data_IF_820664461413
#
_entry.id   IF_820664461413
#
_cell.length_a   1.000
_cell.length_b   1.000
_cell.length_c   1.000
_cell.angle_alpha   90.00
_cell.angle_beta   90.00
_cell.angle_gamma   90.00
#
_symmetry.space_group_name_H-M   'P 1'
#
loop_
_entity.id
_entity.type
_entity.pdbx_description
1 polymer ?
#
# COMPACT_ATOMS: atom_id res chain seq x y z
N UNK A 1 -18.24 -14.82 -17.52
CA UNK A 1 -17.91 -15.76 -16.77
C UNK A 1 -18.50 -15.71 -15.24
N UNK A 2 -19.01 -16.90 -14.72
CA UNK A 2 -19.86 -16.79 -13.07
C UNK A 2 -18.54 -16.20 -12.53
N UNK A 3 -19.08 -15.47 -11.29
CA UNK A 3 -18.04 -15.89 -10.24
C UNK A 3 -17.21 -17.19 -9.62
N UNK A 4 -17.80 -18.23 -9.92
CA UNK A 4 -17.39 -19.57 -9.22
C UNK A 4 -16.42 -19.82 -10.79
N UNK A 5 -16.92 -19.59 -11.96
CA UNK A 5 -15.58 -19.94 -12.73
C UNK A 5 -14.40 -19.09 -12.88
N UNK A 6 -14.41 -18.07 -12.45
CA UNK A 6 -13.30 -17.17 -12.35
C UNK A 6 -12.25 -17.50 -11.02
N UNK A 7 -13.23 -17.90 -10.10
CA UNK A 7 -12.53 -17.93 -8.63
C UNK A 7 -11.93 -19.53 -8.82
N UNK A 8 -12.43 -20.66 -9.26
CA UNK A 8 -11.58 -21.48 -9.81
C UNK A 8 -10.74 -22.12 -10.38
N UNK A 9 -10.71 -20.42 -12.04
CA UNK A 9 -9.46 -20.21 -12.69
C UNK A 9 -8.30 -19.62 -12.06
N UNK A 10 -8.33 -19.02 -10.69
CA UNK A 10 -7.70 -18.05 -9.94
C UNK A 10 -6.96 -19.17 -8.91
N UNK A 11 -7.82 -19.75 -8.48
CA UNK A 11 -6.88 -21.24 -7.64
C UNK A 11 -6.40 -22.08 -8.74
N UNK A 12 -6.50 -22.20 -10.22
CA UNK A 12 -5.83 -22.36 -10.43
C UNK A 12 -4.28 -22.22 -11.12
N UNK A 13 -4.39 -20.82 -11.00
CA UNK A 13 -3.18 -19.52 -11.50
C UNK A 13 -1.92 -20.16 -10.42
N UNK A 14 -2.77 -19.78 -9.06
CA UNK A 14 -1.90 -19.63 -7.81
C UNK A 14 -1.88 -21.31 -7.44
N UNK A 15 -2.35 -22.30 -7.99
CA UNK A 15 -2.07 -23.49 -7.38
C UNK A 15 -0.64 -24.09 -7.03
N UNK A 16 -0.36 -24.65 -5.66
CA UNK A 16 0.91 -24.59 -5.52
C UNK A 16 1.96 -23.39 -4.36
N UNK A 17 1.46 -22.41 -4.48
CA UNK A 17 2.05 -21.24 -4.00
C UNK A 17 1.35 -20.72 -2.29
N UNK A 18 0.24 -21.43 -1.98
CA UNK A 18 -0.16 -21.44 -0.83
C UNK A 18 -0.97 -19.85 -0.57
N UNK A 19 -1.11 -19.54 -1.65
CA UNK A 19 -2.21 -18.26 -1.66
C UNK A 19 -3.26 -18.56 -1.65
N UNK A 20 -4.67 -17.58 -1.06
CA UNK A 20 -5.95 -18.09 -1.06
C UNK A 20 -6.80 -17.35 -1.59
N UNK A 21 -7.56 -17.71 -2.18
CA UNK A 21 -8.85 -16.86 -3.09
C UNK A 21 -10.05 -17.24 -2.46
N UNK A 22 -10.65 -15.98 -2.58
CA UNK A 22 -12.14 -16.05 -1.74
C UNK A 22 -13.26 -15.82 -2.55
N UNK A 23 -14.62 -15.53 -2.44
CA UNK A 23 -15.66 -15.63 -2.87
C UNK A 23 -15.59 -14.00 -3.34
N UNK A 24 -15.24 -13.31 -2.77
CA UNK A 24 -15.34 -12.08 -2.83
C UNK A 24 -14.14 -11.34 -3.70
N UNK A 25 -13.53 -11.86 -4.31
CA UNK A 25 -12.44 -11.66 -5.57
C UNK A 25 -11.27 -10.96 -4.38
N UNK A 26 -10.75 -11.38 -3.53
CA UNK A 26 -9.42 -11.13 -3.20
C UNK A 26 -8.84 -12.05 -3.09
N UNK A 27 -7.61 -11.76 -3.47
CA UNK A 27 -6.45 -12.77 -3.35
C UNK A 27 -5.24 -12.51 -1.82
N UNK A 28 -4.79 -13.42 -1.02
CA UNK A 28 -3.76 -13.39 -0.20
C UNK A 28 -3.23 -14.45 -0.05
N UNK A 29 -1.63 -13.75 -0.25
CA UNK A 29 -0.35 -14.52 -0.91
C UNK A 29 0.52 -14.19 0.50
N UNK A 30 0.42 -13.76 1.76
CA UNK A 30 1.42 -13.57 2.82
C UNK A 30 2.53 -14.73 2.58
N UNK A 31 4.01 -14.43 2.49
CA UNK A 31 5.14 -15.57 2.56
C UNK A 31 4.84 -16.62 1.70
N UNK A 32 3.92 -16.66 1.04
CA UNK A 32 3.83 -17.21 -0.84
C UNK A 32 4.88 -17.49 -1.46
N UNK A 33 4.39 -18.39 -2.46
CA UNK A 33 5.79 -18.20 -3.37
C UNK A 33 4.89 -18.06 -4.50
N UNK A 34 4.48 -16.45 -4.59
CA UNK A 34 3.60 -16.21 -5.51
C UNK A 34 4.57 -15.13 -6.28
N UNK A 35 4.61 -15.04 -7.57
CA UNK A 35 5.94 -14.62 -7.94
C UNK A 35 5.07 -13.86 -9.30
N UNK A 36 6.21 -13.13 -10.26
CA UNK A 36 5.67 -12.25 -11.77
C UNK A 36 4.58 -12.88 -12.37
N UNK A 37 4.95 -13.67 -12.63
CA UNK A 37 4.48 -15.12 -13.58
C UNK A 37 2.61 -15.20 -13.22
N UNK A 38 2.52 -15.26 -11.87
CA UNK A 38 1.35 -15.66 -11.33
C UNK A 38 0.30 -14.60 -11.53
N UNK A 39 0.73 -13.24 -10.98
CA UNK A 39 0.14 -12.22 -11.03
C UNK A 39 -0.38 -11.85 -13.11
N UNK A 40 0.72 -12.15 -13.43
CA UNK A 40 0.60 -11.61 -15.13
C UNK A 40 -0.36 -12.29 -15.33
N UNK A 41 -0.84 -13.95 -14.93
CA UNK A 41 -1.71 -14.56 -16.04
C UNK A 41 -2.85 -14.03 -15.25
N UNK A 42 -3.19 -13.13 -13.67
CA UNK A 42 -4.10 -12.69 -12.65
C UNK A 42 -4.24 -11.60 -14.29
N UNK A 43 -3.84 -10.64 -15.07
CA UNK A 43 -4.26 -9.76 -15.94
C UNK A 43 -5.48 -10.09 -16.53
N UNK A 44 -6.27 -8.57 -16.48
CA UNK A 44 -7.67 -8.90 -17.38
C UNK A 44 -8.70 -8.88 -16.09
N UNK A 45 -8.60 -9.67 -14.88
CA UNK A 45 -9.03 -9.59 -13.95
C UNK A 45 -10.19 -7.98 -13.06
N UNK A 46 -10.76 -7.83 -13.99
CA UNK A 46 -11.20 -6.03 -14.04
C UNK A 46 -12.22 -6.32 -12.72
N UNK A 47 -12.79 -7.42 -12.21
CA UNK A 47 -13.14 -7.18 -10.62
C UNK A 47 -12.68 -7.26 -9.94
N UNK A 48 -11.37 -7.66 -9.74
CA UNK A 48 -10.25 -7.93 -8.51
C UNK A 48 -10.53 -6.50 -7.74
N UNK A 49 -10.59 -6.96 -6.15
CA UNK A 49 -10.88 -5.73 -4.99
C UNK A 49 -9.57 -5.57 -4.56
N UNK A 50 -9.22 -7.10 -3.86
CA UNK A 50 -7.73 -6.77 -3.19
C UNK A 50 -7.46 -7.58 -3.67
N UNK A 51 -5.44 -7.61 -3.63
CA UNK A 51 -4.75 -8.15 -3.86
C UNK A 51 -3.32 -7.84 -2.77
N UNK A 52 -3.68 -8.86 -2.07
CA UNK A 52 -2.45 -8.77 -0.83
C UNK A 52 -1.06 -9.54 -1.32
N UNK A 53 0.05 -9.18 -1.95
CA UNK A 53 1.38 -9.81 -2.19
C UNK A 53 2.39 -9.79 -1.22
N UNK A 54 2.28 -9.12 0.23
CA UNK A 54 2.89 -9.01 1.11
C UNK A 54 3.96 -10.41 0.98
N UNK A 55 5.25 -10.03 1.27
CA UNK A 55 6.25 -11.10 1.03
C UNK A 55 6.55 -11.76 0.57
N UNK A 56 5.92 -11.76 -0.71
CA UNK A 56 5.83 -12.32 -1.98
C UNK A 56 6.97 -12.05 -2.78
N UNK A 57 7.70 -12.94 -4.06
CA UNK A 57 8.43 -13.23 -4.93
C UNK A 57 8.16 -11.73 -6.03
N UNK A 58 7.39 -11.48 -6.00
CA UNK A 58 7.00 -10.09 -7.28
C UNK A 58 7.95 -9.15 -7.06
N UNK A 59 8.41 -8.59 -8.07
CA UNK A 59 9.16 -7.59 -8.69
C UNK A 59 8.57 -6.52 -9.24
N UNK A 60 9.50 -4.88 -10.14
CA UNK A 60 8.31 -4.35 -10.57
C UNK A 60 7.53 -4.58 -11.43
N UNK A 61 8.01 -5.91 -12.29
CA UNK A 61 7.22 -6.35 -13.30
C UNK A 61 6.04 -6.68 -13.35
N UNK A 62 5.19 -7.34 -12.17
CA UNK A 62 4.09 -7.29 -11.64
C UNK A 62 3.12 -5.80 -12.15
N UNK A 63 3.62 -4.62 -11.58
CA UNK A 63 2.99 -3.65 -11.29
C UNK A 63 2.66 -3.06 -12.71
N UNK A 64 3.09 -3.88 -14.02
CA UNK A 64 1.77 -3.90 -15.06
C UNK A 64 0.53 -4.72 -15.41
N UNK A 65 0.73 -5.37 -14.54
CA UNK A 65 -0.29 -6.68 -14.53
C UNK A 65 -1.38 -5.72 -13.70
N UNK A 66 -0.62 -5.63 -12.53
CA UNK A 66 -1.48 -4.67 -11.60
C UNK A 66 -2.83 -3.78 -12.17
N UNK A 67 -2.16 -2.87 -12.94
CA UNK A 67 -2.26 -1.77 -13.19
C UNK A 67 -3.31 -2.03 -14.27
N UNK A 68 -4.14 -3.24 -14.88
CA UNK A 68 -4.94 -3.83 -15.37
C UNK A 68 -6.67 -4.12 -14.46
N UNK A 69 -6.09 -3.55 -13.22
CA UNK A 69 -7.37 -4.35 -12.17
C UNK A 69 -7.99 -3.15 -11.94
N UNK A 70 -8.73 -2.58 -13.14
CA UNK A 70 -9.40 -1.30 -12.72
C UNK A 70 -10.67 -1.32 -11.42
N UNK A 71 -10.83 -2.18 -10.82
CA UNK A 71 -11.98 -2.16 -9.63
C UNK A 71 -10.77 -2.46 -8.58
N UNK A 72 -9.42 -2.64 -8.56
CA UNK A 72 -8.75 -3.01 -6.89
C UNK A 72 -8.86 -1.48 -6.28
N UNK A 73 -9.18 -2.00 -4.93
CA UNK A 73 -9.05 -0.85 -3.69
C UNK A 73 -8.28 -1.36 -2.70
N UNK A 74 -7.66 -2.36 -2.34
CA UNK A 74 -6.50 -2.51 -1.54
C UNK A 74 -6.06 -3.59 -2.52
N UNK A 75 -4.52 -2.56 -1.84
CA UNK A 75 -3.25 -3.11 -2.44
C UNK A 75 -2.49 -3.53 -1.61
N UNK A 76 -1.99 -4.77 -1.13
CA UNK A 76 -0.51 -4.24 -0.46
C UNK A 76 0.57 -5.60 -0.96
N UNK A 77 1.66 -4.74 -0.92
CA UNK A 77 3.19 -5.62 -2.09
C UNK A 77 4.12 -5.45 -0.95
N UNK A 78 4.40 -4.72 0.45
CA UNK A 78 5.05 -4.44 1.28
C UNK A 78 5.94 -5.80 1.62
N UNK A 79 7.13 -5.75 1.57
CA UNK A 79 8.25 -6.81 2.27
C UNK A 79 8.38 -7.24 0.37
N UNK A 80 8.46 -6.94 -0.47
CA UNK A 80 8.63 -7.44 -2.24
C UNK A 80 10.00 -6.98 -2.59
N UNK A 81 10.38 -7.60 -3.83
CA UNK A 81 11.31 -6.78 -4.55
C UNK A 81 10.74 -6.04 -5.55
N UNK A 82 9.52 -5.03 -5.28
CA UNK A 82 9.44 -4.38 -5.48
C UNK A 82 10.17 -2.44 -5.16
N UNK A 83 10.43 -1.51 -6.37
CA UNK A 83 11.48 -0.95 -5.97
C UNK A 83 10.57 0.56 -5.78
N UNK A 84 11.21 1.80 -5.06
CA UNK A 84 11.14 3.05 -5.70
C UNK A 84 10.55 3.41 -6.89
N UNK A 85 11.53 2.92 -8.02
CA UNK A 85 11.04 3.61 -9.31
C UNK A 85 9.99 2.59 -9.81
N UNK A 86 10.38 1.18 -9.97
CA UNK A 86 8.93 0.75 -9.67
C UNK A 86 7.45 1.20 -9.32
N UNK A 87 7.12 1.83 -8.53
CA UNK A 87 6.43 2.82 -7.68
C UNK A 87 6.19 4.21 -8.43
N UNK A 88 7.17 4.46 -8.93
CA UNK A 88 6.94 6.40 -9.07
C UNK A 88 6.70 6.13 -10.61
N UNK A 89 7.26 5.03 -11.56
CA UNK A 89 6.57 4.86 -12.83
C UNK A 89 5.33 4.15 -13.43
N UNK A 90 4.65 3.21 -12.04
CA UNK A 90 3.88 2.24 -12.35
C UNK A 90 2.42 3.20 -12.28
N UNK A 91 1.84 2.89 -13.25
CA UNK A 91 0.15 2.91 -13.29
C UNK A 91 -0.55 2.58 -12.08
N UNK A 92 -0.23 2.85 -10.99
CA UNK A 92 -1.04 2.05 -9.55
C UNK A 92 -2.75 2.41 -10.28
N UNK A 93 -3.50 1.55 -9.95
CA UNK A 93 -5.22 1.71 -10.07
C UNK A 93 -5.48 2.77 -9.75
N UNK A 94 -6.09 3.98 -10.10
CA UNK A 94 -6.68 4.80 -9.07
C UNK A 94 -7.98 4.70 -8.34
N UNK A 95 -8.48 3.45 -8.19
CA UNK A 95 -9.49 2.91 -7.36
C UNK A 95 -8.92 2.55 -6.31
N UNK A 96 -7.06 2.42 -5.75
CA UNK A 96 -6.81 1.85 -4.76
C UNK A 96 -7.12 2.73 -3.46
N UNK A 97 -7.70 2.41 -2.66
CA UNK A 97 -7.97 3.65 -1.47
C UNK A 97 -7.28 2.76 0.03
N UNK A 98 -6.65 1.55 0.25
CA UNK A 98 -5.88 0.89 0.88
C UNK A 98 -4.74 0.86 0.26
N UNK A 99 -3.47 1.46 0.49
CA UNK A 99 -2.32 0.91 -0.16
C UNK A 99 -1.28 0.04 1.12
N UNK A 100 -0.64 -0.88 0.93
CA UNK A 100 0.28 -1.43 1.79
C UNK A 100 1.92 -1.53 0.85
N UNK A 101 2.89 -0.77 1.72
CA UNK A 101 3.95 -0.73 1.00
C UNK A 101 4.95 -1.12 1.94
N UNK A 102 5.17 -1.61 3.08
CA UNK A 102 5.84 -1.37 4.09
C UNK A 102 6.82 -2.20 3.77
N UNK A 103 8.15 -1.78 4.48
CA UNK A 103 9.80 -2.41 4.01
C UNK A 103 10.33 -2.64 2.57
N UNK A 104 9.63 -1.31 1.75
CA UNK A 104 10.21 -0.69 0.48
C UNK A 104 10.51 0.52 0.52
N UNK A 105 11.84 0.31 0.33
CA UNK A 105 12.90 1.98 -0.07
C UNK A 105 11.86 2.68 -0.38
N UNK A 106 11.38 4.01 -0.70
CA UNK A 106 10.61 4.97 -1.15
C UNK A 106 11.65 6.21 -1.11
N UNK A 107 11.84 6.88 -2.04
CA UNK A 107 12.24 7.96 -2.67
C UNK A 107 11.37 9.17 -2.61
N UNK A 108 11.44 10.35 -2.73
CA UNK A 108 10.78 11.64 -3.05
C UNK A 108 9.62 11.83 -4.16
N UNK A 109 10.67 10.87 -5.57
CA UNK A 109 9.72 10.63 -6.75
C UNK A 109 8.64 9.40 -6.76
N UNK A 110 9.11 8.28 -5.63
CA UNK A 110 7.90 7.56 -5.70
C UNK A 110 6.81 8.28 -4.45
N UNK A 111 7.29 9.46 -3.49
CA UNK A 111 6.15 9.54 -2.98
C UNK A 111 5.45 10.21 -3.60
N UNK A 112 5.59 11.13 -4.34
CA UNK A 112 4.81 11.94 -5.08
C UNK A 112 3.96 11.44 -6.07
N UNK A 113 4.38 10.07 -6.91
CA UNK A 113 3.34 8.93 -7.19
C UNK A 113 2.19 8.59 -6.26
N UNK A 114 2.75 8.00 -5.48
CA UNK A 114 2.02 7.99 -4.22
C UNK A 114 0.87 9.40 -3.99
N UNK A 115 1.22 9.93 -3.55
CA UNK A 115 0.90 11.38 -3.21
C UNK A 115 -0.28 11.85 -4.69
N UNK A 116 -0.19 11.17 -5.95
CA UNK A 116 -1.16 11.43 -7.13
C UNK A 116 -2.71 10.83 -7.13
N UNK A 117 -2.39 9.64 -6.18
CA UNK A 117 -3.70 8.59 -5.69
C UNK A 117 -4.89 9.27 -5.84
N UNK A 118 -5.98 9.61 -6.79
CA UNK A 118 -6.89 10.55 -6.15
C UNK A 118 -8.07 10.04 -4.97
N UNK A 119 -8.12 8.24 -5.01
CA UNK A 119 -8.60 7.29 -4.47
C UNK A 119 -8.07 7.40 -2.76
N UNK A 120 -6.93 7.48 -2.51
CA UNK A 120 -6.10 7.43 -1.13
C UNK A 120 -6.93 7.43 -0.17
N UNK A 121 -7.21 6.65 0.99
CA UNK A 121 -7.65 7.22 2.22
C UNK A 121 -6.65 6.24 3.28
N UNK A 122 -6.26 5.42 2.98
CA UNK A 122 -5.43 4.87 4.12
C UNK A 122 -3.79 3.91 3.20
N UNK A 123 -2.56 4.91 4.03
CA UNK A 123 -1.77 4.16 3.57
C UNK A 123 -0.60 3.83 4.49
N UNK A 124 0.35 2.50 4.22
CA UNK A 124 0.95 1.76 5.20
C UNK A 124 2.22 2.20 4.38
N UNK A 125 3.46 2.89 5.10
CA UNK A 125 4.64 2.74 4.73
C UNK A 125 5.91 2.96 5.54
N UNK A 126 5.28 1.79 6.62
CA UNK A 126 6.23 1.43 7.81
C UNK A 126 7.93 0.77 6.91
N UNK A 127 8.77 1.19 7.35
CA UNK A 127 10.29 1.22 7.26
C UNK A 127 10.42 1.54 6.06
N UNK A 128 9.40 2.70 5.13
CA UNK A 128 10.36 2.67 3.81
C UNK A 128 11.52 3.94 3.67
N UNK A 129 11.88 4.14 4.23
CA UNK A 129 13.06 5.23 4.98
C UNK A 129 12.51 6.34 4.45
N UNK A 130 11.07 7.06 4.30
CA UNK A 130 10.48 8.26 3.70
C UNK A 130 11.09 9.49 5.13
N UNK A 131 11.19 10.38 4.44
CA UNK A 131 11.80 11.52 5.63
C UNK A 131 10.19 12.43 5.75
N UNK A 132 10.76 13.32 6.90
CA UNK A 132 9.30 14.12 6.51
C UNK A 132 8.81 15.56 5.87
N UNK A 133 9.72 15.89 4.97
CA UNK A 133 9.56 16.02 3.04
C UNK A 133 8.64 15.63 2.47
N UNK A 134 8.88 14.18 2.72
CA UNK A 134 8.23 13.39 1.87
C UNK A 134 6.89 13.45 2.14
N UNK A 135 6.53 12.85 3.92
CA UNK A 135 5.36 13.00 4.44
C UNK A 135 4.43 13.82 4.08
N UNK A 136 5.15 15.17 4.11
CA UNK A 136 4.34 16.46 3.70
C UNK A 136 3.39 16.15 2.42
N UNK A 137 3.93 16.15 1.51
CA UNK A 137 3.33 15.17 0.32
C UNK A 137 2.38 15.13 0.22
N UNK A 138 1.97 14.06 0.87
CA UNK A 138 0.80 13.16 1.08
C UNK A 138 -0.43 14.37 1.92
N UNK A 139 0.08 14.99 2.28
CA UNK A 139 -1.42 16.46 2.87
C UNK A 139 -2.07 16.77 1.24
N UNK A 140 -1.76 17.04 -0.12
CA UNK A 140 -2.21 17.05 -1.11
C UNK A 140 -3.37 16.04 -1.43
N UNK A 141 -3.23 14.79 -0.48
CA UNK A 141 -4.65 13.96 -0.62
C UNK A 141 -5.34 14.20 -0.12
N UNK A 142 -6.57 14.59 -1.29
CA UNK A 142 -7.88 14.80 -0.57
C UNK A 142 -8.88 13.95 0.20
N UNK A 143 -8.46 12.70 -0.10
CA UNK A 143 -9.36 11.54 0.16
C UNK A 143 -8.30 10.87 1.79
N UNK A 144 -6.98 11.43 1.80
CA UNK A 144 -6.27 10.67 2.96
C UNK A 144 -6.87 10.86 3.83
N UNK A 145 -7.23 9.65 5.04
CA UNK A 145 -7.54 9.51 6.25
C UNK A 145 -6.60 8.50 7.36
N UNK A 146 -5.81 7.83 7.08
CA UNK A 146 -4.87 7.18 7.86
C UNK A 146 -3.82 6.96 7.19
N UNK A 147 -2.28 7.56 7.53
CA UNK A 147 -0.87 6.98 7.57
C UNK A 147 -0.19 6.06 8.76
N UNK A 148 0.14 5.13 8.35
CA UNK A 148 1.09 4.41 9.65
C UNK A 148 2.61 4.61 8.88
N UNK A 149 3.38 5.33 9.12
CA UNK A 149 4.78 5.21 9.03
C UNK A 149 5.44 5.65 9.90
N UNK A 150 5.34 4.40 10.87
CA UNK A 150 6.54 3.34 11.53
C UNK A 150 8.24 4.00 10.88
N UNK A 151 9.12 3.83 11.93
CA UNK A 151 10.51 4.12 11.09
C UNK A 151 10.75 5.01 10.29
N UNK A 152 9.45 6.32 10.36
CA UNK A 152 10.27 7.42 9.61
C UNK A 152 10.51 8.27 10.12
N UNK A 153 11.64 9.48 9.72
CA UNK A 153 12.77 10.37 10.47
C UNK A 153 11.20 11.90 10.44
N UNK A 154 10.26 11.46 11.00
CA UNK A 154 9.74 13.36 11.33
C UNK A 154 9.25 13.72 13.13
N UNK A 155 10.41 14.39 13.11
CA UNK A 155 9.88 14.88 14.70
C UNK A 155 8.90 15.42 14.56
N UNK A 156 8.30 15.21 16.34
CA UNK A 156 7.18 15.41 16.50
C UNK A 156 6.74 16.94 16.27
N UNK A 157 7.34 18.49 16.08
CA UNK A 157 6.47 19.64 15.59
C UNK A 157 6.30 19.04 13.89
N UNK A 158 6.62 18.49 13.32
CA UNK A 158 6.38 18.33 11.61
C UNK A 158 5.18 17.66 12.14
N UNK A 159 5.10 16.54 12.76
CA UNK A 159 3.71 15.68 13.19
C UNK A 159 2.48 16.67 13.51
N UNK A 160 3.07 17.48 14.60
CA UNK A 160 1.91 18.48 15.00
C UNK A 160 1.54 19.50 14.21
N UNK A 161 1.97 20.23 12.95
CA UNK A 161 2.04 20.87 11.93
C UNK A 161 1.36 20.33 10.83
N UNK A 162 1.65 19.11 10.54
CA UNK A 162 1.17 17.97 9.46
C UNK A 162 -0.81 17.46 10.34
N UNK A 163 -0.78 17.54 11.32
CA UNK A 163 -1.94 17.17 11.67
C UNK A 163 -2.88 18.15 12.53
N UNK A 164 -2.14 19.47 12.32
CA UNK A 164 -2.63 20.55 12.11
C UNK A 164 -3.64 20.86 11.05
N UNK A 165 -2.84 21.11 9.75
CA UNK A 165 -3.25 21.04 8.55
C UNK A 165 -4.10 20.33 7.58
N UNK A 166 -3.73 18.80 8.44
CA UNK A 166 -5.28 17.89 8.18
C UNK A 166 -5.34 16.93 9.30
N UNK A 167 -6.40 17.90 10.07
CA UNK A 167 -7.28 17.02 11.49
C UNK A 167 -7.69 15.73 11.19
N UNK A 168 -8.24 15.75 10.20
CA UNK A 168 -9.05 14.54 9.69
C UNK A 168 -7.74 13.01 9.40
N UNK A 169 -6.86 13.26 9.53
CA UNK A 169 -5.95 12.57 9.11
C UNK A 169 -5.57 11.97 10.57
N UNK A 170 -5.71 10.48 10.23
CA UNK A 170 -4.58 9.74 11.69
C UNK A 170 -3.56 9.31 11.35
N UNK A 171 -2.28 9.81 12.09
CA UNK A 171 -0.99 9.53 11.64
C UNK A 171 -0.14 9.05 12.85
N UNK A 172 0.31 7.70 12.26
CA UNK A 172 0.47 6.88 13.22
C UNK A 172 2.34 6.88 13.05
N UNK A 173 3.38 7.23 13.97
CA UNK A 173 4.91 7.09 13.81
C UNK A 173 5.29 6.30 14.87
N UNK A 174 6.28 6.16 15.29
CA UNK A 174 7.27 5.84 16.46
C UNK A 174 6.81 6.51 17.54
N UNK A 175 6.97 7.82 17.36
CA UNK A 175 6.76 9.08 18.96
C UNK A 175 5.01 8.53 19.24
N UNK A 176 3.80 8.12 18.35
CA UNK A 176 3.34 7.55 19.01
C UNK A 176 1.52 8.20 17.46
N UNK A 177 0.08 7.96 18.07
CA UNK A 177 -0.34 8.17 17.34
C UNK A 177 -0.87 10.06 17.28
N UNK A 178 -1.01 10.29 16.30
CA UNK A 178 -1.09 12.01 16.23
C UNK A 178 -2.66 11.88 15.81
N UNK A 179 -3.13 13.01 15.91
CA UNK A 179 -4.16 13.76 15.61
C UNK A 179 -5.08 15.20 16.27
N UNK A 180 -4.78 15.63 15.17
CA UNK A 180 -5.39 17.10 15.32
C UNK A 180 -4.41 18.01 16.38
N UNK A 181 -3.05 17.84 16.23
CA UNK A 181 -2.10 18.18 16.51
C UNK A 181 -1.60 17.93 17.99
N UNK A 182 -2.74 16.76 18.30
CA UNK A 182 -2.26 16.25 19.50
C UNK A 182 -1.66 14.75 19.49
N UNK A 183 -0.91 14.49 20.28
CA UNK A 183 -0.18 13.03 20.37
C UNK A 183 -0.64 11.80 21.62
N UNK A 184 -1.18 10.51 21.04
CA UNK A 184 -0.95 9.60 21.92
C UNK A 184 -0.04 9.06 22.42
N UNK A 185 0.98 9.01 23.07
CA UNK A 185 2.04 8.11 23.11
C UNK A 185 1.89 6.71 23.38
N UNK A 186 3.03 5.29 22.99
CA UNK A 186 3.18 4.53 23.49
C UNK A 186 3.70 4.82 25.60
N UNK A 187 3.43 3.27 26.25
CA UNK A 187 3.53 3.52 27.60
C UNK A 187 5.12 4.14 28.00
N UNK A 188 5.96 3.16 27.06
CA UNK A 188 7.74 3.14 27.22
C UNK A 188 8.48 4.26 26.34
N UNK A 189 7.26 5.31 25.78
CA UNK A 189 8.41 6.46 24.62
C UNK A 189 9.36 7.41 25.47
N UNK A 190 10.29 7.58 25.62
CA UNK A 190 11.36 8.47 26.23
C UNK A 190 11.44 9.75 25.31
N UNK A 191 11.37 10.69 25.32
CA UNK A 191 11.25 12.00 24.44
C UNK A 191 12.98 12.63 23.99
#
# INVERSE_FOLDING_TARGET
>A
MTDAENISQLKAILYGTDALVNAAFQVWAFDTAVADEHVEQMAGWADLQQLMLSGTFVTDRCLTAISTFHRLECLDIGGTAITASGIAYANIPHAVKDFGLYDIELDDIAADAIASLPSLRALNCNGCGLSHYALLQFLRIPSLQAIEALGADMPDSHAREFTLERPDILLRLDSGVWKGGDVRRPPDYEA
#
